data_IF_765365618474
#
_entry.id   IF_765365618474
#
_cell.length_a   1.000
_cell.length_b   1.000
_cell.length_c   1.000
_cell.angle_alpha   90.00
_cell.angle_beta   90.00
_cell.angle_gamma   90.00
#
_symmetry.space_group_name_H-M   'P 1'
#
loop_
_entity.id
_entity.type
_entity.pdbx_description
1 polymer ?
#
# COMPACT_ATOMS: atom_id res chain seq x y z
N UNK A 1 2.90 -32.89 -14.08
CA UNK A 1 2.89 -32.01 -12.88
C UNK A 1 4.47 -31.79 -12.45
N UNK A 2 4.58 -30.91 -11.96
CA UNK A 2 5.62 -30.21 -11.00
C UNK A 2 6.22 -31.29 -10.02
N UNK A 3 7.56 -31.13 -9.27
CA UNK A 3 7.85 -31.59 -8.04
C UNK A 3 8.14 -30.61 -6.83
N UNK A 4 8.00 -31.28 -6.22
CA UNK A 4 8.10 -30.42 -4.67
C UNK A 4 9.24 -29.71 -4.93
N UNK A 5 10.79 -30.12 -5.45
CA UNK A 5 11.91 -29.27 -5.70
C UNK A 5 11.56 -28.17 -6.10
N UNK A 6 11.02 -27.93 -7.55
CA UNK A 6 10.72 -27.24 -8.73
C UNK A 6 10.00 -26.27 -7.83
N UNK A 7 9.16 -26.34 -6.96
CA UNK A 7 8.20 -25.64 -6.05
C UNK A 7 8.66 -24.48 -5.76
N UNK A 8 9.90 -25.36 -4.77
CA UNK A 8 10.49 -24.39 -3.84
C UNK A 8 11.36 -23.79 -4.09
N UNK A 9 12.29 -24.28 -5.89
CA UNK A 9 13.19 -23.44 -6.52
C UNK A 9 12.30 -21.58 -6.97
N UNK A 10 11.18 -22.06 -7.31
CA UNK A 10 10.27 -21.48 -7.94
C UNK A 10 9.89 -20.05 -6.71
N UNK A 11 9.39 -20.48 -5.45
CA UNK A 11 9.49 -19.94 -4.48
C UNK A 11 10.85 -19.00 -3.73
N UNK A 12 12.10 -19.94 -4.09
CA UNK A 12 12.83 -19.08 -3.95
C UNK A 12 13.63 -17.95 -4.21
N UNK A 13 13.17 -18.07 -5.32
CA UNK A 13 13.95 -17.29 -6.84
C UNK A 13 12.81 -15.69 -6.83
N UNK A 14 10.94 -16.04 -6.16
CA UNK A 14 10.62 -15.01 -6.11
C UNK A 14 11.35 -14.53 -5.02
N UNK A 15 11.49 -14.68 -3.59
CA UNK A 15 12.50 -14.19 -2.74
C UNK A 15 12.93 -13.41 -2.89
N UNK A 16 14.27 -13.75 -3.38
CA UNK A 16 15.13 -13.06 -4.24
C UNK A 16 15.23 -11.83 -5.09
N UNK A 17 13.41 -11.91 -5.70
CA UNK A 17 13.45 -10.65 -6.57
C UNK A 17 12.90 -9.75 -6.20
N UNK A 18 12.00 -10.01 -4.83
CA UNK A 18 11.48 -8.73 -3.73
C UNK A 18 12.17 -8.60 -2.56
N UNK A 19 11.69 -7.16 -2.52
CA UNK A 19 12.33 -6.42 -1.60
C UNK A 19 11.05 -5.73 -0.62
N UNK A 20 10.08 -6.18 -0.69
CA UNK A 20 8.76 -6.33 0.29
C UNK A 20 8.07 -6.90 0.96
N UNK A 21 7.16 -6.84 1.79
CA UNK A 21 5.93 -7.17 2.38
C UNK A 21 5.70 -8.77 2.37
N UNK A 22 6.03 -9.07 0.86
CA UNK A 22 5.30 -10.60 0.20
C UNK A 22 6.53 -11.45 0.98
N UNK A 23 7.45 -11.26 1.10
CA UNK A 23 8.68 -11.91 1.45
C UNK A 23 8.60 -13.10 2.47
N UNK A 24 7.67 -12.43 4.00
CA UNK A 24 7.20 -13.02 4.70
C UNK A 24 6.84 -14.37 4.37
N UNK A 25 5.40 -13.83 3.41
CA UNK A 25 4.46 -15.28 3.16
C UNK A 25 4.80 -16.34 2.17
N UNK A 26 6.02 -15.89 1.16
CA UNK A 26 6.63 -16.49 0.73
C UNK A 26 7.65 -17.41 1.74
N UNK A 27 8.31 -17.25 2.41
CA UNK A 27 8.92 -17.79 3.20
C UNK A 27 8.38 -18.73 4.71
N UNK A 28 6.94 -18.31 4.73
CA UNK A 28 5.48 -19.23 5.30
C UNK A 28 4.94 -20.22 4.67
N UNK A 29 4.97 -19.70 3.11
CA UNK A 29 4.88 -20.99 2.44
C UNK A 29 5.90 -21.77 2.22
N UNK A 30 7.23 -21.89 1.91
CA UNK A 30 8.61 -22.34 1.69
C UNK A 30 8.46 -23.49 3.11
N UNK A 31 8.41 -22.84 3.89
CA UNK A 31 8.39 -23.15 5.46
C UNK A 31 7.53 -24.42 5.50
N UNK A 32 6.18 -23.81 4.78
CA UNK A 32 5.10 -25.35 4.58
C UNK A 32 5.39 -26.57 3.67
N UNK A 33 5.94 -26.37 2.48
CA UNK A 33 6.34 -27.02 1.64
C UNK A 33 7.77 -28.28 1.94
N UNK A 34 8.80 -27.44 3.17
CA UNK A 34 9.73 -28.00 3.32
C UNK A 34 9.27 -28.74 4.58
N UNK A 35 8.09 -29.14 5.35
CA UNK A 35 7.76 -29.98 6.36
C UNK A 35 7.37 -30.86 6.00
N UNK A 36 6.83 -31.05 4.96
CA UNK A 36 5.98 -32.07 4.19
C UNK A 36 6.67 -33.14 3.04
N UNK A 37 5.50 -34.19 3.36
CA UNK A 37 6.40 -35.22 2.28
C UNK A 37 6.25 -34.78 0.59
N UNK A 38 6.82 -35.81 -0.10
CA UNK A 38 6.82 -35.48 -1.51
C UNK A 38 5.16 -36.02 -1.97
N UNK A 39 4.64 -36.58 -1.31
CA UNK A 39 3.24 -37.08 -1.64
C UNK A 39 2.30 -36.90 -0.58
N UNK A 40 2.89 -35.70 0.35
CA UNK A 40 1.72 -34.82 0.90
C UNK A 40 1.45 -33.52 0.03
N UNK A 41 2.81 -33.13 -0.32
CA UNK A 41 2.94 -31.98 -1.02
C UNK A 41 1.80 -32.41 -2.60
N UNK A 42 2.01 -32.85 -3.38
CA UNK A 42 1.58 -33.47 -4.61
C UNK A 42 0.02 -33.98 -4.26
N UNK A 43 -1.14 -33.95 -3.43
CA UNK A 43 -1.63 -33.90 -2.91
C UNK A 43 -2.20 -32.52 -2.44
N UNK A 44 -1.82 -31.66 -1.91
CA UNK A 44 -1.82 -30.31 -2.05
C UNK A 44 -1.81 -29.67 -2.90
N UNK A 45 -1.02 -29.92 -4.48
CA UNK A 45 -0.86 -29.60 -5.30
C UNK A 45 -2.11 -29.75 -6.47
N UNK A 46 -2.43 -30.75 -6.53
CA UNK A 46 -3.63 -31.16 -7.17
C UNK A 46 -4.67 -30.43 -6.60
N UNK A 47 -5.03 -30.46 -5.12
CA UNK A 47 -6.58 -30.06 -4.53
C UNK A 47 -6.42 -28.24 -5.17
N UNK A 48 -5.04 -27.61 -4.75
CA UNK A 48 -5.15 -26.24 -4.77
C UNK A 48 -4.81 -25.47 -6.24
N UNK A 49 -4.20 -26.43 -7.11
CA UNK A 49 -3.85 -26.10 -8.78
C UNK A 49 -4.49 -26.54 -9.59
N UNK A 50 -4.72 -28.01 -9.23
CA UNK A 50 -5.14 -28.95 -10.58
C UNK A 50 -4.44 -30.30 -10.38
N UNK A 51 -5.07 -31.23 -11.23
CA UNK A 51 -4.24 -32.39 -10.94
C UNK A 51 -3.06 -32.51 -12.21
N UNK A 52 -3.43 -31.45 -13.25
CA UNK A 52 -2.03 -31.30 -14.67
C UNK A 52 -1.50 -30.10 -14.28
N UNK A 53 -1.17 -29.28 -12.56
CA UNK A 53 -0.39 -28.62 -12.62
C UNK A 53 0.57 -28.14 -13.05
N UNK A 54 1.39 -27.35 -13.42
CA UNK A 54 2.36 -26.73 -14.32
C UNK A 54 3.42 -25.60 -13.16
N UNK A 55 4.64 -25.43 -13.63
CA UNK A 55 4.92 -24.57 -12.97
C UNK A 55 4.49 -23.02 -13.10
N UNK A 56 4.24 -22.95 -14.19
CA UNK A 56 3.24 -21.71 -15.02
C UNK A 56 1.72 -21.40 -14.25
N UNK A 57 0.91 -22.82 -13.57
CA UNK A 57 0.35 -22.45 -12.86
C UNK A 57 0.29 -22.18 -11.39
N UNK A 58 1.31 -22.85 -10.70
CA UNK A 58 2.00 -22.55 -9.84
C UNK A 58 2.15 -21.08 -9.03
N UNK A 59 3.07 -20.47 -10.43
CA UNK A 59 3.73 -19.13 -10.37
C UNK A 59 2.37 -17.87 -10.56
N UNK A 60 1.36 -18.11 -11.22
CA UNK A 60 -0.20 -17.67 -11.24
C UNK A 60 -0.53 -17.65 -9.59
N UNK A 61 -0.86 -18.68 -9.53
CA UNK A 61 -1.57 -19.14 -8.00
C UNK A 61 -0.76 -18.86 -6.98
N UNK A 62 0.45 -18.39 -7.02
CA UNK A 62 1.74 -18.16 -5.94
C UNK A 62 1.07 -16.32 -5.85
N UNK A 63 1.04 -15.95 -7.50
CA UNK A 63 0.76 -14.52 -7.64
C UNK A 63 -0.66 -14.00 -7.26
N UNK A 64 -1.44 -14.52 -7.36
CA UNK A 64 -2.74 -14.74 -6.78
C UNK A 64 -3.03 -14.40 -5.13
N UNK A 65 -2.10 -15.21 -4.46
CA UNK A 65 -1.71 -15.64 -3.26
C UNK A 65 -1.62 -14.08 -2.29
N UNK A 66 -0.77 -13.70 -2.90
CA UNK A 66 0.09 -12.38 -2.62
C UNK A 66 -0.38 -11.45 -2.54
N UNK A 67 -0.92 -11.02 -4.12
CA UNK A 67 -2.18 -10.00 -4.10
C UNK A 67 -3.38 -10.13 -3.45
N UNK A 68 -4.05 -11.32 -2.71
CA UNK A 68 -4.84 -11.65 -1.91
C UNK A 68 -4.08 -11.13 -0.33
N UNK A 69 -3.20 -11.26 -0.04
CA UNK A 69 -2.34 -11.62 1.16
C UNK A 69 -2.18 -9.76 1.32
N UNK A 70 -1.74 -8.94 0.34
CA UNK A 70 -1.62 -7.36 0.17
C UNK A 70 -3.02 -6.89 0.37
N UNK A 71 -3.99 -7.46 -0.77
CA UNK A 71 -5.57 -6.89 -0.41
C UNK A 71 -5.89 -6.50 1.12
N UNK A 72 -5.61 -8.09 2.05
CA UNK A 72 -5.69 -7.96 3.29
C UNK A 72 -5.09 -7.41 4.41
N UNK A 73 -4.04 -6.28 3.71
CA UNK A 73 -3.48 -5.71 4.85
C UNK A 73 -3.71 -4.37 4.42
N UNK A 74 -4.59 -3.76 3.49
CA UNK A 74 -4.42 -2.45 3.03
C UNK A 74 -5.72 -2.34 3.76
N UNK A 75 -5.72 -1.50 4.74
CA UNK A 75 -6.80 -0.60 5.94
C UNK A 75 -7.45 0.59 5.39
N UNK A 76 -8.46 0.86 4.59
CA UNK A 76 -9.61 1.71 4.06
C UNK A 76 -9.56 2.65 5.09
N UNK A 77 -8.85 4.10 5.00
CA UNK A 77 -9.86 5.04 5.52
C UNK A 77 -10.25 5.92 5.07
N UNK A 78 -10.84 6.13 3.84
CA UNK A 78 -12.00 6.79 3.31
C UNK A 78 -11.87 5.93 1.38
N UNK A 79 -12.73 6.77 0.45
CA UNK A 79 -12.82 6.49 -0.49
C UNK A 79 -11.29 5.85 -1.52
N UNK A 80 -10.58 7.09 -1.19
CA UNK A 80 -9.23 7.43 -2.44
C UNK A 80 -7.83 6.79 -1.09
N UNK A 81 -8.07 6.59 -0.04
CA UNK A 81 -6.77 6.41 1.21
C UNK A 81 -7.14 5.34 1.82
N UNK A 82 -5.76 4.55 1.57
CA UNK A 82 -6.01 2.99 2.41
C UNK A 82 -4.19 3.31 3.28
N UNK A 83 -3.92 2.08 4.18
CA UNK A 83 -2.89 2.68 4.12
C UNK A 83 -2.34 0.33 4.79
N UNK A 84 -1.16 0.42 4.62
CA UNK A 84 -0.42 -1.22 5.66
C UNK A 84 0.52 -0.31 6.28
N UNK A 85 0.71 -1.48 7.11
CA UNK A 85 2.41 -0.87 8.20
C UNK A 85 3.24 -2.00 7.55
N UNK A 86 4.29 -1.71 7.77
CA UNK A 86 5.76 -2.11 6.93
C UNK A 86 6.66 -1.40 7.87
N UNK A 87 6.73 -1.93 8.83
CA UNK A 87 7.99 -2.03 10.28
C UNK A 87 7.64 -0.98 11.17
N UNK A 88 8.13 -0.03 11.27
CA UNK A 88 7.89 1.48 11.72
C UNK A 88 7.65 2.48 10.74
N UNK A 89 6.87 2.08 9.96
CA UNK A 89 6.36 3.18 9.11
C UNK A 89 4.69 3.08 8.46
N UNK A 90 4.01 3.97 8.87
CA UNK A 90 3.05 3.40 7.67
C UNK A 90 2.55 3.81 6.15
N UNK A 91 2.40 2.88 5.17
CA UNK A 91 2.88 3.21 4.08
C UNK A 91 1.03 3.83 3.44
N UNK A 92 1.07 4.38 2.91
CA UNK A 92 -0.68 5.35 2.64
C UNK A 92 -0.70 5.20 0.78
N UNK A 93 -1.70 5.04 0.30
CA UNK A 93 -1.75 4.36 -0.73
C UNK A 93 -3.26 5.13 -1.28
N UNK A 94 -2.77 6.11 -2.52
CA UNK A 94 -3.91 6.87 -2.52
C UNK A 94 -4.49 6.31 -3.89
N UNK A 95 -5.56 5.93 -3.95
CA UNK A 95 -5.92 5.11 -5.24
C UNK A 95 -7.07 5.95 -5.76
N UNK A 96 -6.82 6.43 -6.81
CA UNK A 96 -7.75 7.29 -7.90
C UNK A 96 -8.39 6.05 -8.99
N UNK A 97 -9.60 5.80 -8.30
CA UNK A 97 -10.12 4.79 -9.74
C UNK A 97 -10.53 5.60 -11.03
N UNK A 98 -10.14 6.83 -11.27
CA UNK A 98 -9.90 7.49 -12.53
C UNK A 98 -9.36 9.27 -11.87
N UNK A 99 -8.33 9.38 -12.21
CA UNK A 99 -7.62 10.97 -11.92
C UNK A 99 -8.34 12.17 -13.19
N UNK A 100 -9.28 13.08 -13.20
CA UNK A 100 -9.64 14.17 -13.41
C UNK A 100 -9.24 15.47 -12.92
N UNK A 101 -9.13 16.35 -13.41
CA UNK A 101 -8.29 17.43 -12.42
C UNK A 101 -9.45 17.88 -11.61
N UNK A 102 -10.72 17.03 -11.57
CA UNK A 102 -12.15 17.83 -10.53
C UNK A 102 -11.11 16.69 -8.78
N UNK A 103 -11.23 15.32 -9.53
CA UNK A 103 -10.78 14.45 -8.47
C UNK A 103 -9.12 15.06 -7.82
N UNK A 104 -8.19 15.23 -8.64
CA UNK A 104 -6.90 15.34 -8.17
C UNK A 104 -6.89 16.99 -7.40
N UNK A 105 -8.14 18.04 -7.15
CA UNK A 105 -8.14 18.74 -6.03
C UNK A 105 -8.60 18.38 -4.95
N UNK A 106 -9.64 17.41 -5.30
CA UNK A 106 -10.25 17.07 -4.13
C UNK A 106 -9.53 15.71 -3.49
N UNK A 107 -8.39 15.05 -3.99
CA UNK A 107 -7.42 14.11 -3.53
C UNK A 107 -6.87 15.08 -2.07
N UNK A 108 -6.39 16.23 -1.94
CA UNK A 108 -5.85 16.53 -0.66
C UNK A 108 -7.01 16.85 0.34
N UNK A 109 -8.18 16.92 0.07
CA UNK A 109 -9.01 16.58 1.05
C UNK A 109 -8.87 15.19 1.90
N UNK A 110 -9.64 14.35 0.76
CA UNK A 110 -9.21 12.67 1.51
C UNK A 110 -7.87 12.28 1.92
N UNK A 111 -6.95 13.12 1.43
CA UNK A 111 -5.28 13.10 2.40
C UNK A 111 -5.07 13.54 3.32
N UNK A 112 -6.16 14.80 4.28
CA UNK A 112 -6.04 15.54 5.20
C UNK A 112 -7.29 14.26 5.80
N UNK A 113 -7.94 14.47 5.60
CA UNK A 113 -8.91 13.25 6.64
C UNK A 113 -8.42 12.31 6.97
N UNK A 114 -7.61 10.98 5.89
CA UNK A 114 -6.55 10.30 6.53
C UNK A 114 -6.02 10.12 7.41
N UNK A 115 -4.83 11.40 7.35
CA UNK A 115 -3.96 11.67 7.80
C UNK A 115 -4.85 11.84 9.79
N UNK A 116 -5.78 12.92 9.64
CA UNK A 116 -6.27 12.78 10.64
C UNK A 116 -7.16 11.98 10.83
N UNK A 117 -7.28 10.85 10.43
CA UNK A 117 -7.87 9.49 11.11
C UNK A 117 -6.86 8.71 11.76
N UNK A 118 -5.36 8.77 11.16
CA UNK A 118 -4.53 8.20 11.68
C UNK A 118 -3.62 8.51 12.65
N UNK A 119 -3.98 10.17 12.97
CA UNK A 119 -3.52 10.79 14.36
C UNK A 119 -4.59 10.33 15.40
N UNK A 120 -5.60 10.56 15.14
CA UNK A 120 -6.24 10.27 16.09
C UNK A 120 -6.10 8.46 16.93
N UNK A 121 -6.19 7.78 16.15
CA UNK A 121 -5.36 6.13 16.22
C UNK A 121 -4.16 6.22 16.78
N UNK A 122 -3.38 7.41 16.85
CA UNK A 122 -2.05 7.32 17.20
C UNK A 122 -2.42 7.79 18.86
N UNK A 123 -2.93 9.21 19.07
CA UNK A 123 -3.71 9.95 19.85
C UNK A 123 -4.10 8.32 21.30
N UNK A 124 -5.13 7.47 20.72
CA UNK A 124 -5.80 6.42 21.64
C UNK A 124 -4.28 5.29 21.65
N UNK A 125 -3.57 5.16 21.51
CA UNK A 125 -2.34 4.70 21.26
C UNK A 125 -2.07 3.51 20.79
N UNK A 126 -2.93 3.58 19.76
CA UNK A 126 -2.37 3.13 18.24
C UNK A 126 -0.76 3.56 17.16
N UNK A 127 -0.51 1.73 16.86
CA UNK A 127 0.99 2.58 16.34
C UNK A 127 1.69 3.07 17.13
N UNK A 128 2.10 2.69 18.00
CA UNK A 128 3.20 3.25 18.98
C UNK A 128 4.72 3.25 18.66
N UNK A 129 4.91 2.23 17.53
CA UNK A 129 6.44 1.77 17.27
C UNK A 129 6.45 2.77 15.71
N UNK A 130 5.55 3.37 15.15
CA UNK A 130 5.50 3.50 13.95
C UNK A 130 6.42 5.29 14.53
N UNK A 131 7.16 5.95 13.24
CA UNK A 131 7.89 6.92 13.37
C UNK A 131 7.61 7.57 12.05
N UNK A 132 7.26 7.24 10.80
CA UNK A 132 6.95 7.99 9.59
C UNK A 132 5.57 7.23 8.83
N UNK A 133 5.49 8.16 8.45
CA UNK A 133 4.43 8.02 7.04
C UNK A 133 4.66 8.54 5.85
N UNK A 134 5.02 7.63 5.20
CA UNK A 134 5.09 7.26 4.08
C UNK A 134 4.43 7.22 2.78
N UNK A 135 4.19 8.05 1.25
CA UNK A 135 3.61 7.56 0.99
C UNK A 135 4.37 7.98 -0.75
N UNK A 136 4.04 6.51 -1.95
CA UNK A 136 4.50 6.46 -2.90
C UNK A 136 3.54 6.11 -3.92
N UNK A 137 2.95 7.26 -5.28
CA UNK A 137 1.86 7.34 -5.50
C UNK A 137 2.55 7.95 -7.24
N UNK A 138 1.85 7.54 -8.36
CA UNK A 138 2.04 7.87 -9.80
C UNK A 138 1.79 9.30 -9.86
N UNK A 139 0.76 9.54 -8.88
CA UNK A 139 0.37 11.02 -8.55
C UNK A 139 1.04 11.72 -8.08
N UNK A 140 2.45 11.33 -7.60
CA UNK A 140 3.14 12.73 -7.03
C UNK A 140 4.45 12.89 -8.19
N UNK A 141 3.80 12.23 -9.83
CA UNK A 141 3.87 13.26 -11.05
C UNK A 141 3.54 14.40 -11.22
N UNK A 142 2.06 14.62 -10.49
CA UNK A 142 1.44 15.64 -11.04
C UNK A 142 1.88 16.96 -9.52
N UNK A 143 1.79 18.00 -10.41
CA UNK A 143 2.44 19.55 -9.51
C UNK A 143 1.51 19.88 -7.97
N UNK A 144 0.02 19.53 -9.23
CA UNK A 144 -1.07 19.37 -8.03
C UNK A 144 -1.07 18.75 -7.03
N UNK A 145 -0.95 18.12 -7.01
CA UNK A 145 -0.85 16.81 -5.94
C UNK A 145 0.83 16.64 -5.24
N UNK A 146 1.70 17.40 -5.30
CA UNK A 146 3.04 17.88 -4.93
C UNK A 146 2.57 18.90 -4.01
N UNK A 147 1.81 19.25 -4.76
CA UNK A 147 1.54 20.83 -3.83
C UNK A 147 0.53 20.33 -2.55
N UNK A 148 -0.85 19.24 -2.41
CA UNK A 148 -1.37 18.94 -1.65
C UNK A 148 -0.69 18.60 -0.56
N UNK A 149 0.62 17.58 -0.90
CA UNK A 149 1.11 16.91 0.22
C UNK A 149 2.56 17.83 0.90
N UNK A 150 2.81 18.77 -0.13
CA UNK A 150 3.46 19.70 0.75
C UNK A 150 2.54 20.43 1.53
N UNK A 151 1.67 21.16 1.12
CA UNK A 151 0.71 21.90 1.87
C UNK A 151 0.03 21.08 3.25
N UNK A 152 -0.23 19.68 2.78
CA UNK A 152 0.34 18.88 4.60
C UNK A 152 1.26 18.89 4.95
N UNK A 153 2.46 18.67 4.96
CA UNK A 153 3.78 19.10 5.47
C UNK A 153 4.12 17.59 5.50
N UNK A 154 4.12 17.60 4.21
CA UNK A 154 5.24 16.05 3.98
C UNK A 154 6.25 16.62 3.19
N UNK A 155 7.47 16.29 2.95
CA UNK A 155 8.73 16.24 2.92
C UNK A 155 8.67 15.13 1.27
N UNK A 156 9.07 16.00 -0.14
CA UNK A 156 8.46 15.13 -0.84
C UNK A 156 10.21 15.41 -1.72
N UNK A 157 10.63 14.11 -1.65
CA UNK A 157 12.00 13.48 -2.39
C UNK A 157 11.87 13.30 -3.68
N UNK A 158 12.89 13.21 -4.98
CA UNK A 158 13.22 12.42 -5.65
C UNK A 158 14.09 11.17 -5.02
N UNK A 159 13.68 9.83 -5.83
CA UNK A 159 14.14 8.76 -5.04
C UNK A 159 15.04 8.52 -6.21
N UNK A 160 16.15 7.56 -5.39
CA UNK A 160 17.34 7.26 -6.32
C UNK A 160 17.03 5.98 -7.59
N UNK A 161 17.94 5.85 -8.30
CA UNK A 161 17.50 5.05 -9.60
C UNK A 161 16.87 3.84 -9.08
N UNK A 162 17.34 3.06 -8.17
CA UNK A 162 16.83 2.02 -7.85
C UNK A 162 15.21 1.77 -7.64
N UNK A 163 14.22 2.80 -6.48
CA UNK A 163 13.65 3.83 -6.18
C UNK A 163 12.85 3.83 -7.25
N UNK A 164 12.92 4.86 -8.17
CA UNK A 164 12.68 5.05 -9.48
C UNK A 164 11.84 3.43 -10.70
N UNK A 165 13.15 2.47 -10.85
CA UNK A 165 12.79 1.40 -11.07
C UNK A 165 11.68 0.44 -10.70
N UNK A 166 11.81 0.61 -8.98
CA UNK A 166 10.87 -0.30 -8.70
C UNK A 166 9.42 0.15 -8.63
N UNK A 167 9.27 1.40 -8.49
CA UNK A 167 7.84 1.83 -8.16
C UNK A 167 7.51 2.80 -9.67
N UNK A 168 8.16 2.93 -10.79
CA UNK A 168 7.88 3.71 -12.04
C UNK A 168 7.81 5.15 -11.85
N UNK A 169 8.08 5.65 -10.53
CA UNK A 169 7.99 6.63 -9.91
C UNK A 169 9.42 7.75 -9.47
N UNK A 170 10.04 8.94 -10.20
CA UNK A 170 10.89 9.11 -9.27
C UNK A 170 10.65 10.01 -8.16
N UNK A 171 9.76 9.78 -7.50
CA UNK A 171 8.89 10.79 -6.14
C UNK A 171 8.58 9.52 -5.20
N UNK A 172 9.07 10.48 -3.72
CA UNK A 172 8.34 9.73 -2.61
C UNK A 172 7.76 11.44 -1.70
N UNK A 173 7.19 10.91 -1.25
CA UNK A 173 6.67 11.62 -0.27
C UNK A 173 6.40 11.00 1.51
N UNK A 174 7.28 11.81 2.39
CA UNK A 174 7.52 11.44 3.83
C UNK A 174 6.94 12.52 5.09
N UNK A 175 6.28 12.05 5.83
CA UNK A 175 5.95 12.55 6.68
C UNK A 175 6.33 12.30 8.61
N UNK A 176 7.08 12.88 9.37
CA UNK A 176 7.65 12.36 10.54
C UNK A 176 5.75 12.15 11.48
N UNK A 177 5.72 11.35 12.35
CA UNK A 177 4.86 10.94 13.55
C UNK A 177 4.81 12.11 14.40
N UNK A 178 5.89 12.64 14.53
CA UNK A 178 5.86 13.79 15.49
C UNK A 178 5.05 15.18 15.36
N UNK A 179 5.87 15.45 14.06
CA UNK A 179 4.90 16.70 13.29
C UNK A 179 3.43 16.13 12.98
N UNK A 180 3.17 15.24 12.65
CA UNK A 180 1.59 14.81 12.37
C UNK A 180 0.83 14.98 13.59
N UNK A 181 1.69 14.93 15.22
CA UNK A 181 1.22 15.42 16.39
C UNK A 181 1.46 16.28 17.14
N UNK A 182 2.05 17.49 16.41
CA UNK A 182 2.02 18.46 16.58
C UNK A 182 0.61 19.23 16.55
N UNK A 183 1.08 20.45 17.02
CA UNK A 183 0.34 21.54 17.09
C UNK A 183 0.21 22.50 15.88
N UNK A 184 1.44 22.58 14.83
CA UNK A 184 2.21 22.89 13.78
C UNK A 184 1.37 22.46 12.45
N UNK A 185 1.20 20.91 12.43
CA UNK A 185 0.36 20.42 11.80
C UNK A 185 -1.20 20.90 11.98
N UNK A 186 -1.68 20.80 13.04
CA UNK A 186 -3.06 21.19 13.32
C UNK A 186 -3.79 22.26 12.45
N UNK A 187 -2.51 23.37 12.71
CA UNK A 187 -2.72 24.94 12.00
C UNK A 187 -3.06 24.43 10.19
N UNK A 188 -2.00 24.18 10.02
CA UNK A 188 -1.18 23.96 8.60
C UNK A 188 -2.61 23.68 8.25
N UNK A 189 -2.93 21.87 8.62
CA UNK A 189 -3.93 21.29 8.08
C UNK A 189 -5.22 22.20 7.86
N UNK A 190 -5.69 23.05 9.52
CA UNK A 190 -7.10 24.10 9.18
C UNK A 190 -6.67 25.06 8.01
N UNK A 191 -5.46 25.57 7.99
CA UNK A 191 -5.58 26.72 6.65
C UNK A 191 -5.91 25.76 5.27
N UNK A 192 -5.45 24.35 5.58
CA UNK A 192 -5.45 23.50 4.24
C UNK A 192 -6.77 23.30 3.77
N UNK A 193 -7.52 23.05 4.61
CA UNK A 193 -9.11 22.78 4.47
C UNK A 193 -10.23 23.90 4.63
N UNK A 194 -9.69 25.16 4.61
CA UNK A 194 -10.51 26.13 4.83
C UNK A 194 -10.97 26.32 3.56
N UNK A 195 -12.21 26.38 3.33
CA UNK A 195 -13.43 26.77 2.26
C UNK A 195 -13.13 25.84 1.02
N UNK A 196 -12.31 24.61 1.39
CA UNK A 196 -12.89 23.69 0.59
C UNK A 196 -13.80 22.67 1.23
N UNK A 197 -14.71 21.82 -0.05
CA UNK A 197 -15.80 20.82 0.49
C UNK A 197 -15.52 20.19 1.26
N UNK A 198 -16.33 19.61 2.10
CA UNK A 198 -16.05 18.33 3.03
C UNK A 198 -16.06 17.35 2.15
N UNK A 199 -15.89 15.68 2.35
CA UNK A 199 -15.59 14.67 1.80
C UNK A 199 -17.08 14.08 1.95
N UNK A 200 -18.77 14.10 2.42
CA UNK A 200 -20.09 14.36 2.45
C UNK A 200 -19.99 15.36 1.37
N UNK A 201 -19.68 16.38 1.29
CA UNK A 201 -20.43 17.25 0.30
C UNK A 201 -19.95 17.08 -1.16
N UNK A 202 -18.47 16.52 -1.12
CA UNK A 202 -17.86 15.44 -2.02
C UNK A 202 -18.60 14.81 -2.84
N UNK A 203 -19.03 13.53 -2.04
CA UNK A 203 -19.44 12.43 -2.38
C UNK A 203 -20.85 12.47 -2.55
N UNK A 204 -21.82 13.64 -1.98
CA UNK A 204 -22.82 13.61 -2.02
C UNK A 204 -23.24 14.62 -3.48
N UNK A 205 -22.33 15.19 -4.04
CA UNK A 205 -22.64 15.96 -5.63
C UNK A 205 -22.22 14.70 -6.61
N UNK A 206 -20.81 13.42 -6.03
CA UNK A 206 -20.73 12.36 -6.90
C UNK A 206 -21.82 11.24 -6.90
N UNK A 207 -22.75 11.43 -6.50
CA UNK A 207 -23.96 10.53 -6.61
C UNK A 207 -24.98 11.12 -7.37
N UNK A 208 -25.19 12.40 -7.30
CA UNK A 208 -26.02 13.08 -8.04
C UNK A 208 -25.94 12.85 -9.62
N UNK A 209 -24.35 13.11 -9.53
CA UNK A 209 -24.14 13.34 -11.29
C UNK A 209 -23.53 11.46 -11.76
N UNK A 210 -24.46 10.60 -11.17
CA UNK A 210 -24.61 9.44 -11.95
C UNK A 210 -25.99 9.42 -12.52
#
# INVERSE_FOLDING_TARGET
>A
MFTRQEAIDVIENQIKKQNNANVEKYQEILKKINSISDEEFENIAKQRIGENATIEMLSNWLKAKMEEHTKDKFIKLNNMVSYHIIHDTIALHVVPKQINSKQAREGGVYLADALEKIKSKMQEGSFTHVTTIFAVSDLLKLKLLQKNFKDLGFKIEKGNKNFEKMFKNPYQATLSRKFLLSDEWRELKGKFVEGKPTIEEIESKNQLDK
#
